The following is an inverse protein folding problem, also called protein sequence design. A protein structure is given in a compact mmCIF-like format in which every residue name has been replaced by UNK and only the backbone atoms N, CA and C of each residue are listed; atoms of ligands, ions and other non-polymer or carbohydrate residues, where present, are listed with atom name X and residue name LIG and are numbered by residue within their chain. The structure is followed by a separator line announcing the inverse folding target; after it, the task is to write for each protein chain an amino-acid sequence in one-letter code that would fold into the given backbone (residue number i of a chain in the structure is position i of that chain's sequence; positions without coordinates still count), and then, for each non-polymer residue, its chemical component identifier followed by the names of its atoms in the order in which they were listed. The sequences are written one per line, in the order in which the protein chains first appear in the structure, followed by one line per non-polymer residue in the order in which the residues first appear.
data_IF_007988774003
#
_entry.id   IF_007988774003
#
_cell.length_a   1.000
_cell.length_b   1.000
_cell.length_c   1.000
_cell.angle_alpha   90.00
_cell.angle_beta   90.00
_cell.angle_gamma   90.00
#
_symmetry.space_group_name_H-M   'P 1'
#
loop_
_entity.id
_entity.type
_entity.pdbx_description
1 polymer ?
#
# COMPACT_ATOMS: atom_id res chain seq x y z
N UNK A 1 -13.63 -47.34 21.03
CA UNK A 1 -15.02 -47.67 21.08
C UNK A 1 -16.07 -46.55 22.52
N UNK A 2 -16.25 -45.68 22.38
CA UNK A 2 -17.36 -44.73 22.78
C UNK A 2 -17.33 -43.49 22.06
N UNK A 3 -17.94 -43.83 20.80
CA UNK A 3 -18.81 -42.30 20.17
C UNK A 3 -19.56 -41.02 21.32
N UNK A 4 -18.55 -39.90 20.74
CA UNK A 4 -19.82 -38.84 21.37
C UNK A 4 -20.25 -37.83 20.21
N UNK A 5 -21.70 -38.08 20.42
CA UNK A 5 -22.54 -37.50 19.41
C UNK A 5 -22.91 -36.00 20.53
N UNK A 6 -22.91 -35.13 19.57
CA UNK A 6 -23.21 -33.61 20.45
C UNK A 6 -24.44 -33.21 19.27
N UNK A 7 -25.40 -33.86 18.68
CA UNK A 7 -26.55 -32.79 18.15
C UNK A 7 -27.72 -32.86 19.28
N UNK A 8 -27.05 -31.28 20.14
CA UNK A 8 -28.17 -30.36 20.00
C UNK A 8 -27.49 -28.57 20.94
N UNK A 9 -27.62 -28.18 19.77
CA UNK A 9 -28.01 -26.89 20.65
C UNK A 9 -28.17 -25.91 18.94
N UNK A 10 -29.38 -25.55 18.68
CA UNK A 10 -30.14 -24.13 18.64
C UNK A 10 -31.35 -23.92 19.24
N UNK A 11 -31.75 -22.79 19.59
CA UNK A 11 -30.91 -21.77 19.15
C UNK A 11 -31.51 -19.94 20.36
N UNK A 12 -31.17 -19.45 19.78
CA UNK A 12 -31.68 -17.89 20.09
C UNK A 12 -30.82 -16.50 20.30
N UNK A 13 -30.27 -15.75 19.24
CA UNK A 13 -30.74 -14.35 18.80
C UNK A 13 -29.45 -13.58 18.56
N UNK A 14 -29.51 -13.28 17.12
CA UNK A 14 -28.88 -12.13 16.55
C UNK A 14 -27.32 -12.13 15.49
N UNK A 15 -27.63 -12.32 14.52
CA UNK A 15 -26.73 -11.95 13.47
C UNK A 15 -25.54 -12.26 13.52
N UNK A 16 -24.90 -13.88 13.53
CA UNK A 16 -23.88 -14.59 12.43
C UNK A 16 -24.30 -14.49 11.19
N UNK A 17 -23.89 -14.03 10.54
CA UNK A 17 -23.87 -15.37 9.35
C UNK A 17 -22.54 -16.10 9.19
N UNK A 18 -22.37 -17.05 9.64
CA UNK A 18 -21.22 -18.31 10.17
C UNK A 18 -21.02 -18.77 8.09
N UNK A 19 -21.45 -18.30 7.22
CA UNK A 19 -21.77 -18.91 6.26
C UNK A 19 -21.23 -18.04 4.72
N UNK A 20 -19.88 -17.41 5.04
CA UNK A 20 -18.96 -17.25 3.97
C UNK A 20 -17.63 -16.71 4.01
N UNK A 21 -16.63 -18.20 4.16
CA UNK A 21 -15.35 -18.36 4.16
C UNK A 21 -15.38 -18.70 2.53
N UNK A 22 -15.10 -17.71 1.54
CA UNK A 22 -14.24 -18.06 0.81
C UNK A 22 -12.97 -18.70 0.59
N UNK A 23 -12.91 -20.31 0.00
CA UNK A 23 -11.57 -20.44 0.15
C UNK A 23 -11.37 -20.41 -1.63
N UNK A 24 -9.92 -20.11 -1.98
CA UNK A 24 -9.57 -20.20 -3.26
C UNK A 24 -9.33 -22.09 -4.05
N UNK A 25 -9.12 -23.01 -2.70
CA UNK A 25 -9.26 -24.36 -3.31
C UNK A 25 -10.69 -25.14 -2.51
N UNK A 26 -11.48 -24.24 -2.76
CA UNK A 26 -13.01 -25.49 -2.72
C UNK A 26 -13.13 -25.73 -3.46
N UNK A 27 -13.53 -27.01 -3.37
CA UNK A 27 -14.24 -28.15 -4.56
C UNK A 27 -15.37 -27.19 -5.90
N UNK A 28 -15.24 -27.69 -6.46
CA UNK A 28 -16.31 -27.38 -7.61
C UNK A 28 -17.64 -26.49 -7.40
N UNK A 29 -17.94 -27.34 -6.31
CA UNK A 29 -19.52 -27.87 -5.87
C UNK A 29 -19.81 -26.04 -4.96
N UNK A 30 -18.10 -25.79 -4.39
CA UNK A 30 -18.31 -25.11 -3.30
C UNK A 30 -18.16 -24.00 -3.83
N UNK A 31 -17.95 -23.15 -5.11
CA UNK A 31 -17.04 -22.21 -5.84
C UNK A 31 -18.38 -21.38 -5.75
N UNK A 32 -17.88 -19.87 -5.30
CA UNK A 32 -18.70 -19.02 -5.18
C UNK A 32 -18.81 -18.17 -6.79
N UNK A 33 -20.29 -18.45 -6.89
CA UNK A 33 -20.40 -17.87 -8.32
C UNK A 33 -22.04 -16.70 -8.50
N UNK A 34 -21.28 -15.46 -8.54
CA UNK A 34 -21.65 -14.41 -8.27
C UNK A 34 -21.93 -14.08 -9.96
N UNK A 35 -23.30 -13.87 -9.85
CA UNK A 35 -23.47 -12.88 -11.23
C UNK A 35 -23.66 -11.39 -11.62
N UNK A 36 -22.84 -10.60 -11.28
CA UNK A 36 -23.06 -9.51 -11.14
C UNK A 36 -24.03 -8.30 -12.25
N UNK A 37 -24.27 -8.53 -12.90
CA UNK A 37 -25.79 -8.69 -14.16
C UNK A 37 -26.52 -8.40 -12.98
N UNK A 38 -27.14 -9.47 -12.55
CA UNK A 38 -28.65 -9.27 -11.47
C UNK A 38 -28.22 -8.57 -10.07
N UNK A 39 -26.84 -8.02 -9.65
CA UNK A 39 -27.29 -7.13 -8.67
C UNK A 39 -27.38 -5.67 -8.96
N UNK A 40 -28.51 -5.73 -8.44
CA UNK A 40 -29.00 -3.70 -8.28
C UNK A 40 -28.67 -3.26 -7.23
N UNK A 41 -27.53 -2.19 -7.65
CA UNK A 41 -26.49 -1.51 -6.43
C UNK A 41 -27.17 -0.37 -6.22
N UNK A 42 -27.41 0.43 -4.66
CA UNK A 42 -27.87 1.22 -4.59
C UNK A 42 -26.95 2.55 -4.85
N UNK A 43 -26.40 2.68 -5.69
CA UNK A 43 -25.57 3.97 -6.58
C UNK A 43 -25.79 4.75 -7.15
N UNK A 44 -25.62 6.04 -7.73
CA UNK A 44 -26.13 6.65 -8.55
C UNK A 44 -26.40 5.90 -10.29
N UNK A 45 -25.32 5.45 -10.47
CA UNK A 45 -24.62 4.99 -12.05
C UNK A 45 -25.28 3.56 -11.68
N UNK A 46 -25.33 2.57 -10.33
CA UNK A 46 -25.92 1.09 -10.76
C UNK A 46 -24.17 0.43 -10.89
N UNK A 47 -23.44 1.05 -10.31
CA UNK A 47 -21.50 0.50 -10.45
C UNK A 47 -21.76 0.16 -8.82
N UNK A 48 -20.53 -0.62 -8.53
CA UNK A 48 -20.28 -1.61 -7.32
C UNK A 48 -19.55 -0.48 -6.59
N UNK A 49 -20.28 -0.38 -5.30
CA UNK A 49 -20.07 0.50 -4.40
C UNK A 49 -18.39 0.37 -3.77
N UNK A 50 -17.52 1.19 -3.45
CA UNK A 50 -16.07 0.97 -2.58
C UNK A 50 -16.31 0.50 -1.12
N UNK A 51 -16.36 0.05 -0.32
CA UNK A 51 -16.53 -0.16 0.82
C UNK A 51 -15.08 -0.26 1.57
N UNK A 52 -14.05 1.07 1.43
CA UNK A 52 -12.63 1.25 1.79
C UNK A 52 -13.07 2.37 2.90
N UNK A 53 -12.95 1.68 4.24
CA UNK A 53 -12.43 3.51 5.56
C UNK A 53 -11.28 4.32 4.92
N UNK A 54 -10.63 4.27 4.21
CA UNK A 54 -9.57 5.24 3.42
C UNK A 54 -9.39 4.88 1.92
N UNK A 55 -8.74 6.11 1.42
CA UNK A 55 -8.88 6.40 0.05
C UNK A 55 -7.39 5.91 -0.13
N UNK A 56 -7.35 5.05 -1.46
CA UNK A 56 -6.45 4.71 -1.44
C UNK A 56 -5.13 6.13 -1.62
N UNK A 57 -4.08 5.23 -1.28
CA UNK A 57 -2.66 6.61 -1.28
C UNK A 57 -2.03 6.26 -2.81
N UNK A 58 -1.60 7.53 -3.20
CA UNK A 58 -1.22 7.83 -4.59
C UNK A 58 0.40 7.85 -4.41
N UNK A 59 0.70 7.35 -5.64
CA UNK A 59 2.29 7.55 -5.70
C UNK A 59 2.50 8.47 -5.02
N UNK A 60 4.36 8.42 -4.64
CA UNK A 60 4.71 9.24 -3.96
C UNK A 60 4.80 9.66 -2.55
N UNK A 61 3.74 8.11 -1.34
CA UNK A 61 3.08 8.37 -0.49
C UNK A 61 2.88 6.91 -0.07
N UNK A 62 3.16 7.02 1.31
CA UNK A 62 2.65 5.73 1.96
C UNK A 62 1.59 5.23 3.02
N UNK A 63 1.38 4.36 3.40
CA UNK A 63 0.20 4.21 4.35
C UNK A 63 0.92 4.44 5.53
N UNK A 64 0.02 4.99 6.52
CA UNK A 64 0.26 5.51 8.30
C UNK A 64 -0.87 4.91 8.62
N UNK A 65 -0.84 3.85 9.57
CA UNK A 65 -1.72 3.58 10.77
C UNK A 65 -2.40 4.73 11.58
N UNK A 66 -3.20 5.07 11.70
CA UNK A 66 -4.54 5.95 12.53
C UNK A 66 -4.56 5.53 14.05
N UNK A 67 -3.90 6.11 14.99
CA UNK A 67 -4.29 5.01 16.10
C UNK A 67 -5.22 5.16 16.57
N UNK A 68 -5.95 4.00 17.13
CA UNK A 68 -6.86 3.80 17.63
C UNK A 68 -8.25 3.40 16.68
N UNK A 69 -7.79 3.63 15.48
CA UNK A 69 -8.70 3.17 14.67
C UNK A 69 -8.53 1.63 14.16
N UNK A 70 -9.04 0.74 12.95
CA UNK A 70 -9.00 -0.61 12.48
C UNK A 70 -7.88 -0.56 11.71
N UNK A 71 -7.32 -1.88 11.30
CA UNK A 71 -6.08 -2.44 10.27
C UNK A 71 -6.39 -2.19 9.21
N UNK A 72 -7.86 -2.10 8.52
CA UNK A 72 -7.71 -1.45 7.56
C UNK A 72 -8.06 -0.37 6.93
N UNK A 73 -8.36 1.04 8.07
CA UNK A 73 -8.11 2.57 8.54
C UNK A 73 -6.74 3.45 8.37
N UNK A 74 -6.22 3.97 7.29
CA UNK A 74 -4.52 4.39 7.57
C UNK A 74 -4.60 5.55 6.87
N UNK A 75 -4.29 6.85 7.20
CA UNK A 75 -3.55 7.61 6.12
C UNK A 75 -2.37 7.65 5.31
N UNK A 76 -2.54 8.56 4.45
CA UNK A 76 -1.25 8.74 3.64
C UNK A 76 -0.14 9.92 3.75
N UNK A 77 0.83 9.60 4.53
CA UNK A 77 1.86 10.23 4.47
C UNK A 77 2.96 10.24 3.35
N UNK A 78 3.48 11.32 2.59
CA UNK A 78 4.30 11.35 1.52
C UNK A 78 6.09 10.60 2.46
N UNK A 79 6.46 10.14 1.48
CA UNK A 79 7.45 9.19 1.63
C UNK A 79 8.78 10.43 1.90
N UNK A 80 9.77 9.69 2.86
CA UNK A 80 10.70 10.23 3.05
C UNK A 80 11.73 11.46 2.15
N UNK A 81 12.94 11.76 2.50
CA UNK A 81 14.02 12.20 1.36
C UNK A 81 14.51 11.16 1.12
N UNK A 82 15.18 11.08 -0.26
CA UNK A 82 15.77 9.82 -0.79
C UNK A 82 15.16 8.63 -0.78
N UNK A 83 13.42 8.79 -0.77
CA UNK A 83 12.55 7.74 -0.55
C UNK A 83 11.94 7.53 -2.14
N UNK A 84 11.01 7.20 -2.74
CA UNK A 84 10.13 6.91 -3.51
C UNK A 84 8.91 5.90 -2.86
N UNK A 85 7.71 6.18 -3.72
CA UNK A 85 6.42 4.87 -3.79
C UNK A 85 6.24 5.15 -5.73
N UNK A 86 6.49 3.77 -5.85
CA UNK A 86 6.03 3.69 -7.74
C UNK A 86 4.76 3.69 -7.71
N UNK A 87 3.98 2.85 -6.60
CA UNK A 87 2.52 2.12 -6.70
C UNK A 87 1.66 3.06 -5.95
N UNK A 88 0.10 2.69 -6.37
CA UNK A 88 -0.87 3.01 -5.78
C UNK A 88 -0.76 2.40 -4.37
N UNK A 89 -1.58 2.96 -3.17
CA UNK A 89 -1.78 2.44 -1.59
C UNK A 89 -0.43 1.48 -1.31
N UNK A 90 0.81 1.82 -1.71
CA UNK A 90 1.70 1.30 -0.34
C UNK A 90 2.08 1.53 0.72
N UNK A 91 2.01 0.31 1.02
CA UNK A 91 2.37 0.16 2.73
C UNK A 91 3.98 0.80 3.01
N UNK A 92 4.80 0.76 2.07
CA UNK A 92 6.23 1.54 2.65
C UNK A 92 7.13 2.32 1.51
N UNK A 93 7.63 3.05 1.73
CA UNK A 93 8.34 3.73 0.54
C UNK A 93 9.84 3.22 0.24
N UNK A 94 11.00 3.11 -0.77
CA UNK A 94 11.99 2.40 -0.65
C UNK A 94 13.02 3.44 -1.12
N UNK A 95 14.14 3.53 -0.64
CA UNK A 95 15.44 4.32 -1.04
C UNK A 95 15.74 4.02 -2.45
N UNK A 96 15.84 5.13 -2.51
CA UNK A 96 16.63 5.67 -4.50
C UNK A 96 18.24 4.83 -4.26
N UNK A 97 18.93 4.47 -5.20
CA UNK A 97 19.96 3.41 -5.58
C UNK A 97 20.99 4.99 -5.20
N UNK A 98 22.42 4.38 -5.42
CA UNK A 98 23.56 5.81 -4.78
C UNK A 98 23.46 6.52 -6.16
N UNK A 99 23.53 7.76 -5.86
CA UNK A 99 23.84 8.66 -7.38
C UNK A 99 22.80 9.21 -7.95
N UNK A 100 21.77 8.50 -7.37
CA UNK A 100 19.83 8.95 -7.82
C UNK A 100 19.56 9.27 -6.60
N UNK A 101 18.34 10.32 -7.06
CA UNK A 101 17.44 10.93 -6.52
C UNK A 101 16.16 11.00 -6.80
N UNK A 102 15.32 11.37 -5.80
CA UNK A 102 14.00 11.02 -5.93
C UNK A 102 13.58 12.48 -6.42
N UNK A 103 12.75 12.14 -7.79
CA UNK A 103 11.92 12.95 -8.53
C UNK A 103 10.72 14.16 -7.18
N UNK A 104 10.29 15.50 -8.05
CA UNK A 104 10.11 16.37 -6.71
C UNK A 104 8.73 15.71 -6.68
N UNK A 105 8.34 14.62 -6.92
CA UNK A 105 6.64 13.50 -6.94
C UNK A 105 7.16 12.39 -6.02
N UNK A 106 8.70 12.17 -5.84
CA UNK A 106 8.92 11.25 -4.79
C UNK A 106 8.32 9.56 -5.42
N UNK A 107 8.55 9.71 -7.04
CA UNK A 107 7.61 8.69 -7.46
C UNK A 107 8.67 7.76 -8.63
N UNK A 108 9.73 8.26 -8.76
CA UNK A 108 10.97 8.24 -9.18
C UNK A 108 12.47 8.08 -8.93
N UNK A 109 13.31 7.41 -9.14
CA UNK A 109 14.72 7.79 -9.19
C UNK A 109 15.23 8.64 -10.09
N UNK A 110 15.73 9.46 -9.85
CA UNK A 110 16.61 10.52 -11.04
C UNK A 110 17.64 10.51 -11.27
N UNK A 111 19.33 9.99 -11.81
CA UNK A 111 20.33 10.49 -11.73
C UNK A 111 20.79 11.59 -11.20
N UNK A 112 21.65 12.25 -10.32
CA UNK A 112 21.86 13.08 -9.84
C UNK A 112 23.19 13.74 -11.12
N UNK A 113 22.68 14.98 -11.37
CA UNK A 113 23.59 16.02 -12.35
C UNK A 113 25.02 15.66 -11.74
N UNK A 114 25.94 15.12 -12.03
CA UNK A 114 27.15 15.45 -11.82
C UNK A 114 27.68 17.23 -12.51
N UNK A 115 27.89 18.37 -11.54
CA UNK A 115 28.39 19.25 -11.86
C UNK A 115 30.14 19.18 -11.29
N UNK A 116 30.62 18.94 -12.58
CA UNK A 116 32.08 18.87 -12.57
C UNK A 116 32.79 20.41 -12.16
N UNK A 117 33.05 20.58 -10.84
CA UNK A 117 33.72 21.89 -10.67
C UNK A 117 35.17 21.51 -11.12
N UNK A 118 34.88 22.60 -12.28
CA UNK A 118 36.28 22.91 -13.22
C UNK A 118 37.31 23.85 -11.84
N UNK A 119 38.40 22.99 -11.62
CA UNK A 119 39.52 23.63 -10.30
C UNK A 119 40.52 24.33 -11.39
N UNK A 120 39.94 25.83 -11.69
CA UNK A 120 40.97 26.82 -12.12
C UNK A 120 42.43 26.84 -11.37
N UNK A 121 43.44 25.96 -11.77
CA UNK A 121 44.62 26.14 -11.35
C UNK A 121 44.89 27.54 -10.95
N UNK A 122 45.02 27.97 -9.74
CA UNK A 122 45.48 29.00 -9.45
C UNK A 122 46.02 29.57 -7.68
N UNK A 123 45.03 29.33 -7.01
CA UNK A 123 45.08 29.59 -5.64
C UNK A 123 45.44 28.81 -4.30
N UNK A 124 45.25 26.92 -4.55
CA UNK A 124 45.96 26.14 -3.75
C UNK A 124 47.62 26.13 -4.16
N UNK A 125 47.87 26.10 -5.28
CA UNK A 125 49.58 26.30 -5.64
C UNK A 125 50.37 27.07 -4.73
N UNK A 126 49.66 28.13 -4.67
CA UNK A 126 50.40 28.77 -3.71
C UNK A 126 50.91 28.51 -2.23
N UNK A 127 49.79 27.96 -2.13
CA UNK A 127 50.12 27.38 -0.41
C UNK A 127 50.62 26.52 -0.06
N UNK A 128 51.74 25.88 -1.01
CA UNK A 128 52.80 24.49 -1.01
C UNK A 128 54.01 25.24 -1.63
N UNK A 129 54.67 26.13 -1.49
CA UNK A 129 55.49 27.08 -1.96
C UNK A 129 55.99 27.19 -0.78
N UNK A 130 57.10 26.75 0.34
CA UNK A 130 57.41 27.48 1.64
C UNK A 130 58.55 28.08 0.72
N UNK A 131 58.75 29.35 0.83
CA UNK A 131 60.08 30.08 0.71
C UNK A 131 60.72 29.63 1.71
#
# INVERSE_FOLDING_TARGET
MREANPQKALPKSGWASSDFCVSPWAPPDQQLNITSSLIKWKTNNNEIPIAQCSANCVPGYRKVPIPGAKTCCYDCAPCSNGEISNTTDSENCFQCPDMEWPNKKRIQCIPMKEDFLTYSDDVLSLLFYPS
#
